data_IF_097633757207
#
_entry.id   IF_097633757207
#
_cell.length_a   1.000
_cell.length_b   1.000
_cell.length_c   1.000
_cell.angle_alpha   90.00
_cell.angle_beta   90.00
_cell.angle_gamma   90.00
#
_symmetry.space_group_name_H-M   'P 1'
#
loop_
_entity.id
_entity.type
_entity.pdbx_description
1 polymer ?
#
# COMPACT_ATOMS: atom_id res chain seq x y z
N UNK A 1 -1.51 20.69 4.48
CA UNK A 1 -1.03 19.56 3.71
C UNK A 1 -2.24 18.38 3.92
N UNK A 2 -3.00 17.84 2.52
CA UNK A 2 -3.64 17.21 2.82
C UNK A 2 -2.45 16.30 2.13
N UNK A 3 -2.49 14.76 3.01
CA UNK A 3 -1.40 13.48 2.79
C UNK A 3 -2.44 12.26 3.13
N UNK A 4 -1.95 11.67 1.79
CA UNK A 4 -2.83 10.58 1.05
C UNK A 4 -1.62 9.08 1.65
N UNK A 5 -2.09 8.50 2.43
CA UNK A 5 -1.21 7.24 2.59
C UNK A 5 -1.74 5.91 2.12
N UNK A 6 -1.54 5.59 0.83
CA UNK A 6 -2.05 4.46 -0.29
C UNK A 6 -1.52 3.09 0.41
N UNK A 7 -2.54 2.06 0.14
CA UNK A 7 -2.47 0.53 0.64
C UNK A 7 -3.28 0.13 -0.37
N UNK A 8 -2.50 -1.24 -0.66
CA UNK A 8 -3.38 -2.44 -1.07
C UNK A 8 -3.46 -3.58 -0.70
N UNK A 9 -4.16 -4.54 -0.67
CA UNK A 9 -5.05 -5.83 -0.10
C UNK A 9 -4.86 -6.70 -1.43
N UNK A 10 -4.77 -6.33 -2.30
CA UNK A 10 -4.76 -7.29 -3.54
C UNK A 10 -3.78 -8.01 -3.45
N UNK A 11 -3.94 -9.50 -4.03
CA UNK A 11 -2.85 -10.22 -3.75
C UNK A 11 -2.93 -11.09 -2.41
N UNK A 12 -3.98 -10.76 -1.87
CA UNK A 12 -3.98 -11.37 -0.37
C UNK A 12 -2.84 -10.61 0.58
N UNK A 13 -1.77 -9.16 0.20
CA UNK A 13 -1.10 -8.92 0.76
C UNK A 13 -1.33 -8.66 2.06
N UNK A 14 -0.16 -9.03 2.59
CA UNK A 14 -0.81 -8.61 4.24
C UNK A 14 0.83 -7.68 4.74
N UNK A 15 1.64 -6.69 4.31
CA UNK A 15 2.87 -6.63 4.04
C UNK A 15 3.64 -6.80 5.26
N UNK A 16 2.65 -6.41 6.89
CA UNK A 16 3.76 -6.92 8.13
C UNK A 16 3.21 -8.19 8.81
N UNK A 17 1.81 -8.98 8.18
CA UNK A 17 1.69 -9.80 8.72
C UNK A 17 1.94 -11.27 8.03
N UNK A 18 1.74 -11.09 7.09
CA UNK A 18 2.09 -12.07 6.10
C UNK A 18 3.76 -12.06 6.14
N UNK A 19 4.70 -11.48 6.01
CA UNK A 19 5.92 -11.16 5.92
C UNK A 19 6.69 -11.58 7.21
N UNK A 20 5.74 -10.79 8.62
CA UNK A 20 6.23 -10.78 9.96
C UNK A 20 5.92 -12.43 10.95
N UNK A 21 4.82 -12.94 10.76
CA UNK A 21 3.74 -13.78 11.30
C UNK A 21 3.97 -14.96 11.09
N UNK A 22 4.65 -15.20 9.67
CA UNK A 22 4.65 -16.54 8.82
C UNK A 22 3.24 -17.41 8.99
N UNK A 23 2.26 -16.51 8.60
CA UNK A 23 0.83 -16.98 7.66
C UNK A 23 0.98 -17.01 6.67
N UNK A 24 0.65 -18.30 6.07
CA UNK A 24 0.28 -18.77 4.51
C UNK A 24 -0.60 -17.75 3.69
N UNK A 25 -0.49 -17.91 2.70
CA UNK A 25 -0.84 -17.02 1.84
C UNK A 25 -2.53 -18.32 1.07
N UNK A 26 -3.45 -17.62 0.87
CA UNK A 26 -4.76 -18.51 0.17
C UNK A 26 -3.79 -18.74 -1.23
N UNK A 27 -3.61 -19.92 -2.13
CA UNK A 27 -2.76 -20.20 -3.12
C UNK A 27 -3.78 -20.18 -4.09
N UNK A 28 -4.83 -19.43 -3.93
CA UNK A 28 -6.07 -19.48 -5.06
C UNK A 28 -6.96 -20.67 -5.74
N UNK A 29 -6.74 -21.85 -5.43
CA UNK A 29 -7.16 -23.13 -5.85
C UNK A 29 -7.91 -23.80 -4.81
N UNK A 30 -9.18 -24.34 -5.30
CA UNK A 30 -9.98 -25.78 -4.47
C UNK A 30 -11.65 -25.84 -4.33
N UNK A 31 -12.31 -25.39 -5.94
CA UNK A 31 -13.48 -25.40 -6.07
C UNK A 31 -14.49 -24.95 -4.62
N UNK A 32 -15.02 -25.11 -4.86
CA UNK A 32 -16.24 -24.65 -3.55
C UNK A 32 -15.59 -24.57 -2.09
N UNK A 33 -14.44 -25.79 -1.68
CA UNK A 33 -14.19 -25.82 -0.43
C UNK A 33 -13.07 -24.35 -0.37
N UNK A 34 -12.29 -24.48 -1.18
CA UNK A 34 -10.98 -23.35 -1.73
C UNK A 34 -12.39 -22.09 -1.08
N UNK A 35 -13.17 -21.68 -2.23
CA UNK A 35 -13.77 -20.41 -2.23
C UNK A 35 -14.38 -20.19 -0.87
N UNK A 36 -14.61 -21.60 0.24
CA UNK A 36 -15.00 -21.19 1.72
C UNK A 36 -13.55 -20.72 2.88
N UNK A 37 -12.94 -21.17 2.14
CA UNK A 37 -11.09 -21.06 3.10
C UNK A 37 -10.97 -19.37 2.69
N UNK A 38 -11.34 -19.38 1.14
CA UNK A 38 -10.67 -17.68 1.18
C UNK A 38 -11.46 -16.72 0.90
N UNK A 39 -13.06 -16.94 1.55
CA UNK A 39 -13.97 -15.93 2.32
C UNK A 39 -13.50 -16.03 3.85
N UNK A 40 -13.20 -16.98 4.47
CA UNK A 40 -12.81 -16.95 5.78
C UNK A 40 -11.58 -15.63 6.30
N UNK A 41 -10.79 -16.23 4.62
CA UNK A 41 -8.93 -15.90 4.82
C UNK A 41 -9.25 -14.42 4.87
N UNK A 42 -10.46 -13.51 3.88
CA UNK A 42 -10.40 -12.31 3.47
C UNK A 42 -11.54 -11.08 4.68
N UNK A 43 -12.55 -12.39 5.51
CA UNK A 43 -13.47 -11.80 6.66
C UNK A 43 -12.47 -11.16 7.32
N UNK A 44 -11.22 -12.08 7.81
CA UNK A 44 -10.31 -11.68 8.87
C UNK A 44 -9.62 -10.29 8.50
N UNK A 45 -10.17 -9.16 8.91
CA UNK A 45 -9.36 -7.70 8.50
C UNK A 45 -8.07 -7.72 9.58
N UNK A 46 -7.01 -7.61 8.59
CA UNK A 46 -5.72 -7.55 9.24
C UNK A 46 -5.49 -6.04 9.60
N UNK A 47 -4.59 -5.78 10.59
CA UNK A 47 -4.92 -4.20 10.93
C UNK A 47 -3.60 -3.68 10.10
N UNK A 48 -4.21 -2.08 9.38
CA UNK A 48 -2.67 -1.40 8.63
C UNK A 48 -1.61 -1.52 8.46
N UNK A 49 -0.78 -1.13 7.62
CA UNK A 49 0.61 -1.52 7.77
C UNK A 49 1.16 -0.88 8.92
N UNK A 50 1.92 -1.02 10.57
CA UNK A 50 2.08 -0.44 11.55
C UNK A 50 2.97 0.88 10.87
N UNK A 51 3.48 0.78 10.05
CA UNK A 51 4.06 1.99 9.78
C UNK A 51 3.10 3.22 9.51
N UNK A 52 2.27 2.93 8.57
CA UNK A 52 1.49 4.11 8.55
C UNK A 52 0.44 4.32 9.28
N UNK A 53 0.00 3.58 10.30
CA UNK A 53 -0.43 3.85 11.35
C UNK A 53 0.25 4.98 12.52
N UNK A 54 1.75 4.90 12.30
CA UNK A 54 2.79 5.82 13.18
C UNK A 54 2.54 6.71 12.23
N UNK A 55 2.65 7.01 11.21
CA UNK A 55 3.17 8.22 10.22
C UNK A 55 1.60 8.53 10.16
N UNK A 56 0.77 8.33 10.15
CA UNK A 56 -0.37 8.73 10.52
C UNK A 56 -1.55 9.68 11.18
N UNK A 57 -0.31 8.94 12.43
CA UNK A 57 -0.27 9.87 14.27
C UNK A 57 0.39 11.22 14.32
N UNK A 58 1.85 10.72 13.39
CA UNK A 58 2.75 11.70 13.86
C UNK A 58 2.19 13.30 13.19
N UNK A 59 1.97 12.67 11.84
CA UNK A 59 1.57 13.48 10.69
C UNK A 59 0.18 14.17 10.97
N UNK A 60 -0.72 13.70 11.28
CA UNK A 60 -1.95 14.41 12.05
C UNK A 60 -1.48 15.30 13.56
N UNK A 61 -0.28 15.18 14.21
CA UNK A 61 -0.34 15.63 15.23
C UNK A 61 1.11 17.09 15.12
N UNK A 62 1.32 16.93 13.46
CA UNK A 62 1.57 17.69 12.86
C UNK A 62 0.54 18.98 12.04
N UNK A 63 -0.09 18.42 12.52
CA UNK A 63 -1.25 19.94 11.77
C UNK A 63 -1.49 19.22 10.27
N UNK A 64 -1.25 18.36 9.68
CA UNK A 64 -1.55 17.65 8.77
C UNK A 64 -2.79 16.99 8.51
N UNK A 65 -3.40 17.08 7.40
CA UNK A 65 -4.66 16.23 7.19
C UNK A 65 -4.36 14.89 6.79
N UNK A 66 -4.84 14.13 7.01
CA UNK A 66 -4.23 12.49 6.81
C UNK A 66 -5.05 11.81 6.66
N UNK A 67 -5.35 10.88 4.69
CA UNK A 67 -6.08 10.15 4.61
C UNK A 67 -5.48 8.89 4.09
N UNK A 68 -5.91 7.52 4.96
CA UNK A 68 -5.60 6.14 4.87
C UNK A 68 -6.33 5.97 3.47
N UNK A 69 -6.13 5.53 2.64
CA UNK A 69 -6.59 5.12 0.98
C UNK A 69 -6.48 3.51 0.43
N UNK A 70 -7.55 2.60 1.00
CA UNK A 70 -6.98 1.29 0.47
C UNK A 70 -7.63 0.90 -0.83
N UNK A 71 -7.04 0.39 -1.10
CA UNK A 71 -7.86 -0.61 -2.70
C UNK A 71 -8.69 0.45 -3.60
N UNK A 72 -8.14 1.44 -3.56
CA UNK A 72 -9.20 2.90 -4.35
C UNK A 72 -8.19 3.76 -4.90
N UNK A 73 -8.47 4.34 -6.17
CA UNK A 73 -7.62 5.81 -6.77
C UNK A 73 -7.52 6.72 -5.02
N UNK A 74 -7.13 7.20 -5.08
CA UNK A 74 -7.46 8.40 -3.82
C UNK A 74 -7.03 9.79 -4.60
N UNK A 75 -8.11 10.19 -3.85
CA UNK A 75 -8.57 11.53 -4.17
C UNK A 75 -7.17 12.80 -4.56
N UNK A 76 -7.26 14.37 -4.90
CA UNK A 76 -6.18 15.25 -4.89
C UNK A 76 -5.57 15.45 -3.57
N UNK A 77 -4.36 15.06 -3.66
CA UNK A 77 -3.01 15.49 -2.57
C UNK A 77 -2.01 16.15 -2.82
N UNK A 78 -1.29 16.90 -1.79
CA UNK A 78 -0.30 17.77 -1.73
C UNK A 78 1.13 16.44 -1.84
N UNK A 79 0.75 15.22 -0.73
CA UNK A 79 1.56 14.17 -0.53
C UNK A 79 0.79 12.69 -0.77
N UNK A 80 1.19 11.81 -1.63
CA UNK A 80 1.38 10.22 -1.76
C UNK A 80 2.40 9.37 -1.04
N UNK A 81 1.97 8.89 0.22
CA UNK A 81 3.01 7.99 0.29
C UNK A 81 2.61 6.61 0.18
N UNK A 82 3.64 5.77 -0.30
CA UNK A 82 3.52 4.47 -0.57
C UNK A 82 4.37 3.54 0.38
N UNK A 83 4.44 2.35 0.65
CA UNK A 83 4.48 1.69 1.22
C UNK A 83 4.65 0.08 0.99
N UNK A 84 5.26 -0.23 -0.62
CA UNK A 84 5.37 -1.34 -1.44
C UNK A 84 6.21 -2.78 -0.81
N UNK A 85 5.16 -3.67 -1.04
CA UNK A 85 6.09 -5.19 -1.04
C UNK A 85 6.30 -5.37 -2.47
N UNK A 86 7.51 -6.68 -2.18
CA UNK A 86 7.25 -7.28 -3.45
C UNK A 86 6.59 -7.89 -3.91
N UNK A 87 5.47 -8.54 -3.17
CA UNK A 87 3.99 -9.22 -4.23
C UNK A 87 3.19 -8.18 -4.59
N UNK A 88 3.20 -6.72 -4.24
CA UNK A 88 2.25 -6.14 -5.10
C UNK A 88 3.12 -4.61 -5.35
N UNK A 89 3.94 -4.83 -5.37
CA UNK A 89 4.82 -4.27 -6.39
C UNK A 89 4.53 -3.71 -7.74
N UNK A 90 3.96 -4.44 -8.36
CA UNK A 90 3.38 -4.42 -10.23
C UNK A 90 2.21 -3.49 -9.98
N UNK A 91 1.29 -3.52 -9.01
CA UNK A 91 0.36 -2.77 -8.71
C UNK A 91 0.34 -1.44 -8.44
N UNK A 92 1.47 -1.44 -7.22
CA UNK A 92 1.61 0.03 -6.91
C UNK A 92 2.66 0.87 -7.81
N UNK A 93 2.96 0.22 -8.40
CA UNK A 93 3.55 1.13 -9.95
C UNK A 93 2.43 1.40 -10.67
N UNK A 94 1.43 0.93 -11.18
CA UNK A 94 0.84 1.10 -11.86
C UNK A 94 -0.17 2.23 -11.35
N UNK A 95 -0.31 2.31 -10.04
CA UNK A 95 -0.85 3.46 -9.14
C UNK A 95 -0.05 5.14 -9.12
N UNK A 96 1.21 4.54 -8.94
CA UNK A 96 1.99 5.36 -8.79
C UNK A 96 2.13 6.54 -10.53
N UNK A 97 2.41 5.93 -11.21
CA UNK A 97 2.38 5.96 -12.85
C UNK A 97 1.12 7.27 -12.84
N UNK A 98 -0.49 6.40 -12.43
CA UNK A 98 -1.42 7.17 -13.12
C UNK A 98 -1.49 8.19 -12.14
N UNK A 99 -0.80 8.28 -10.72
CA UNK A 99 -0.94 9.43 -9.93
C UNK A 99 0.10 10.97 -10.30
N UNK A 100 1.06 10.37 -10.89
CA UNK A 100 2.12 11.48 -11.51
C UNK A 100 1.71 11.92 -12.55
N UNK A 101 1.08 11.25 -13.08
CA UNK A 101 0.19 11.79 -14.77
C UNK A 101 -0.66 12.52 -14.33
N UNK A 102 -1.85 12.34 -13.68
CA UNK A 102 -2.92 12.94 -13.06
C UNK A 102 -2.40 14.12 -12.53
N UNK A 103 -1.68 14.21 -11.32
CA UNK A 103 -1.07 15.30 -10.63
C UNK A 103 0.52 15.49 -10.29
N UNK A 104 0.47 16.38 -11.71
CA UNK A 104 2.02 16.53 -11.36
C UNK A 104 2.83 17.54 -10.63
N UNK A 105 1.83 18.18 -9.50
CA UNK A 105 2.56 19.51 -8.69
C UNK A 105 2.03 18.23 -7.41
N UNK A 106 1.98 17.16 -6.70
CA UNK A 106 2.22 16.36 -6.07
C UNK A 106 3.02 15.70 -5.52
N UNK A 107 3.79 15.40 -4.60
CA UNK A 107 4.95 14.95 -4.41
C UNK A 107 4.18 13.50 -3.69
N UNK A 108 5.25 12.61 -4.79
CA UNK A 108 4.56 10.92 -4.13
C UNK A 108 6.30 10.21 -3.33
N UNK A 109 6.06 10.09 -2.17
CA UNK A 109 6.98 9.22 -1.59
C UNK A 109 7.07 7.97 -1.15
N UNK A 110 8.15 7.18 -1.61
CA UNK A 110 8.34 5.97 -1.62
C UNK A 110 8.96 5.11 -0.09
N UNK A 111 8.10 4.57 0.76
CA UNK A 111 9.36 4.02 1.47
C UNK A 111 8.93 2.82 1.90
N UNK A 112 9.91 2.26 2.90
CA UNK A 112 9.94 0.61 3.64
C UNK A 112 11.31 0.03 2.59
N UNK A 113 11.22 -1.34 2.95
CA UNK A 113 11.62 -2.36 2.67
C UNK A 113 12.32 -2.74 0.66
N UNK A 114 11.50 -2.37 0.03
CA UNK A 114 11.50 -2.23 -1.23
C UNK A 114 12.08 -1.09 -2.04
N UNK A 115 11.45 -0.03 -1.41
CA UNK A 115 12.15 1.31 -1.81
C UNK A 115 13.58 1.17 -1.39
N UNK A 116 14.24 1.14 -0.42
CA UNK A 116 15.26 0.64 -0.10
C UNK A 116 16.65 -0.51 -1.01
N UNK A 117 15.80 -1.38 -0.96
CA UNK A 117 16.40 -2.86 -1.58
C UNK A 117 16.62 -2.48 -3.14
N UNK A 118 15.17 -1.62 -3.79
CA UNK A 118 15.17 -1.71 -5.14
C UNK A 118 14.74 -0.29 -5.59
N UNK A 119 15.35 0.59 -5.40
CA UNK A 119 15.25 1.84 -5.73
C UNK A 119 15.02 2.39 -6.84
N UNK A 120 15.80 1.51 -8.20
CA UNK A 120 16.06 1.28 -9.26
C UNK A 120 14.54 1.33 -10.12
N UNK A 121 13.94 0.41 -9.51
CA UNK A 121 12.51 0.51 -10.10
C UNK A 121 11.35 1.46 -10.13
N UNK A 122 12.18 2.74 -8.90
CA UNK A 122 10.78 3.63 -9.40
C UNK A 122 12.10 4.93 -9.91
N UNK A 123 13.12 4.87 -10.43
CA UNK A 123 13.78 6.17 -10.95
C UNK A 123 12.79 6.78 -12.04
N UNK A 124 12.25 6.10 -12.79
CA UNK A 124 10.86 6.62 -13.99
C UNK A 124 10.49 6.94 -13.93
N UNK A 125 9.31 7.27 -12.70
CA UNK A 125 8.06 7.68 -12.14
C UNK A 125 8.82 9.33 -11.07
N UNK A 126 9.22 9.67 -10.81
CA UNK A 126 9.70 10.84 -10.44
C UNK A 126 9.27 10.92 -9.17
N UNK A 127 9.54 10.01 -8.52
CA UNK A 127 9.29 10.03 -7.10
C UNK A 127 10.16 10.09 -6.13
N UNK A 128 10.49 10.49 -5.22
CA UNK A 128 11.23 10.45 -3.41
C UNK A 128 11.15 9.63 -2.97
#
# INVERSE_FOLDING_TARGET
MHVVLWDTRKNDAQKDFAGGMGVGMYPGRGGLRGRIIQHMYRRDFRPPALHFAYLAAILRRQGHDVSYVVDRTPGPADVYVFNPALMTLGIELQVISRLSAAQPNARILVIGQVAFALPDVFQELGVT
#
